data_IF_710914764272
#
_entry.id   IF_710914764272
#
_cell.length_a   1.000
_cell.length_b   1.000
_cell.length_c   1.000
_cell.angle_alpha   90.00
_cell.angle_beta   90.00
_cell.angle_gamma   90.00
#
_symmetry.space_group_name_H-M   'P 1'
#
loop_
_entity.id
_entity.type
_entity.pdbx_description
1 polymer ?
#
# COMPACT_ATOMS: atom_id res chain seq x y z
N UNK A 1 -24.44 -10.08 -29.34
CA UNK A 1 -23.85 -8.93 -28.07
C UNK A 1 -24.30 -9.27 -26.73
N UNK A 2 -23.24 -9.53 -26.20
CA UNK A 2 -23.73 -10.29 -24.64
C UNK A 2 -23.14 -9.18 -23.78
N UNK A 3 -24.22 -8.88 -23.20
CA UNK A 3 -24.06 -8.09 -21.97
C UNK A 3 -23.68 -8.80 -20.86
N UNK A 4 -21.97 -8.47 -20.20
CA UNK A 4 -21.83 -8.89 -19.44
C UNK A 4 -23.19 -8.73 -18.25
N UNK A 5 -23.05 -9.36 -17.41
CA UNK A 5 -23.75 -9.52 -15.93
C UNK A 5 -23.02 -8.50 -14.98
N UNK A 6 -24.40 -7.24 -14.95
CA UNK A 6 -23.39 -6.66 -14.19
C UNK A 6 -23.70 -6.46 -12.62
N UNK A 7 -24.15 -7.74 -12.17
CA UNK A 7 -24.32 -8.18 -10.56
C UNK A 7 -22.76 -8.90 -10.43
N UNK A 8 -22.55 -9.15 -11.12
CA UNK A 8 -21.25 -9.85 -11.13
C UNK A 8 -19.91 -9.21 -10.89
N UNK A 9 -19.82 -8.54 -11.99
CA UNK A 9 -19.09 -7.18 -11.29
C UNK A 9 -18.88 -6.26 -10.10
N UNK A 10 -20.28 -6.13 -10.22
CA UNK A 10 -20.35 -5.43 -8.52
C UNK A 10 -20.18 -6.29 -7.20
N UNK A 11 -20.62 -7.48 -7.77
CA UNK A 11 -20.23 -8.36 -6.33
C UNK A 11 -18.43 -8.94 -5.87
N UNK A 12 -17.84 -8.97 -7.29
CA UNK A 12 -16.48 -8.71 -7.03
C UNK A 12 -15.46 -6.96 -6.39
N UNK A 13 -16.14 -6.03 -6.68
CA UNK A 13 -15.98 -4.15 -6.53
C UNK A 13 -16.47 -4.74 -4.42
N UNK A 14 -17.18 -5.43 -4.25
CA UNK A 14 -17.87 -5.27 -3.07
C UNK A 14 -16.94 -6.44 -1.97
N UNK A 15 -16.66 -7.38 -2.85
CA UNK A 15 -15.80 -8.37 -1.87
C UNK A 15 -14.44 -7.74 -1.65
N UNK A 16 -13.82 -7.10 -2.88
CA UNK A 16 -12.61 -6.51 -2.29
C UNK A 16 -12.54 -5.20 -1.47
N UNK A 17 -13.95 -4.43 -1.39
CA UNK A 17 -13.69 -3.25 -0.30
C UNK A 17 -14.22 -4.08 1.08
N UNK A 18 -14.72 -4.52 1.06
CA UNK A 18 -15.01 -5.92 2.70
C UNK A 18 -13.45 -6.27 3.36
N UNK A 19 -12.83 -6.89 2.00
CA UNK A 19 -11.54 -7.62 2.50
C UNK A 19 -10.87 -6.03 3.30
N UNK A 20 -10.98 -5.21 3.05
CA UNK A 20 -9.97 -4.28 2.76
C UNK A 20 -10.29 -3.33 4.29
N UNK A 21 -11.89 -2.87 4.13
CA UNK A 21 -12.32 -2.88 5.42
C UNK A 21 -11.96 -3.74 6.71
N UNK A 22 -12.06 -5.17 6.49
CA UNK A 22 -11.91 -5.97 7.71
C UNK A 22 -10.35 -5.80 7.95
N UNK A 23 -9.31 -5.89 7.02
CA UNK A 23 -7.77 -5.54 7.17
C UNK A 23 -7.87 -4.27 8.22
N UNK A 24 -7.92 -3.17 7.82
CA UNK A 24 -8.40 -1.98 8.78
C UNK A 24 -9.10 -2.43 10.31
N UNK A 25 -9.96 -3.33 10.50
CA UNK A 25 -10.39 -3.55 11.81
C UNK A 25 -9.37 -4.21 12.51
N UNK A 26 -8.31 -5.15 11.76
CA UNK A 26 -7.28 -6.12 12.12
C UNK A 26 -6.28 -4.89 12.86
N UNK A 27 -6.30 -3.91 11.94
CA UNK A 27 -5.40 -2.99 12.60
C UNK A 27 -5.24 -2.27 13.71
N UNK A 28 -6.86 -2.10 13.79
CA UNK A 28 -7.41 -1.19 14.86
C UNK A 28 -6.87 -2.34 16.31
N UNK A 29 -7.57 -3.27 15.92
CA UNK A 29 -7.40 -4.77 17.46
C UNK A 29 -5.73 -4.71 17.33
N UNK A 30 -5.13 -4.82 16.68
CA UNK A 30 -3.54 -4.56 16.95
C UNK A 30 -3.07 -3.70 17.83
N UNK A 31 -3.23 -2.09 17.72
CA UNK A 31 -3.18 -0.93 18.32
C UNK A 31 -3.72 -0.75 19.72
N UNK A 32 -4.93 -1.37 19.43
CA UNK A 32 -5.25 -1.85 20.43
C UNK A 32 -4.67 -2.19 21.66
N UNK A 33 -4.38 -3.35 21.55
CA UNK A 33 -3.39 -4.57 22.00
C UNK A 33 -2.40 -3.69 21.99
N UNK A 34 -1.45 -3.22 21.37
CA UNK A 34 0.21 -2.71 21.23
C UNK A 34 -0.24 -1.50 22.42
N UNK A 35 -1.33 -0.63 23.11
CA UNK A 35 -1.09 0.70 23.56
C UNK A 35 -1.64 0.00 24.89
N UNK A 36 -2.55 -1.17 24.82
CA UNK A 36 -3.13 -1.35 26.13
C UNK A 36 -1.83 -2.68 27.09
N UNK A 37 -0.85 -3.13 26.32
CA UNK A 37 0.87 -3.61 26.81
C UNK A 37 1.57 -3.05 26.88
N UNK A 38 1.40 -1.60 27.25
CA UNK A 38 2.34 -0.23 27.53
C UNK A 38 3.50 -0.72 28.85
N UNK A 39 3.34 -2.05 28.94
CA UNK A 39 5.15 -2.04 30.19
C UNK A 39 6.20 -2.48 29.44
N UNK A 40 5.80 -3.31 28.06
CA UNK A 40 6.99 -3.84 27.66
C UNK A 40 7.67 -3.46 26.56
N UNK A 41 7.59 -2.14 26.03
CA UNK A 41 8.11 -2.08 24.81
C UNK A 41 8.56 -0.12 24.74
N UNK A 42 10.49 0.01 24.89
CA UNK A 42 10.87 1.24 24.59
C UNK A 42 11.53 1.08 24.10
N UNK A 43 12.10 0.77 22.66
CA UNK A 43 12.93 0.76 21.75
C UNK A 43 11.94 0.95 20.36
N UNK A 44 11.96 -0.58 20.32
CA UNK A 44 10.95 -0.77 19.18
C UNK A 44 9.59 0.30 18.58
N UNK A 45 9.11 1.14 19.77
CA UNK A 45 8.03 1.55 19.65
C UNK A 45 7.27 2.45 18.71
N UNK A 46 8.60 3.28 18.37
CA UNK A 46 8.33 4.20 17.75
C UNK A 46 7.92 3.72 16.23
N UNK A 47 9.04 2.82 15.63
CA UNK A 47 9.32 2.08 14.38
C UNK A 47 7.81 1.02 14.34
N UNK A 48 7.58 0.39 15.33
CA UNK A 48 5.74 -0.23 15.10
C UNK A 48 5.10 1.05 14.74
N UNK A 49 5.07 1.93 15.47
CA UNK A 49 3.57 3.20 15.09
C UNK A 49 4.15 3.58 13.34
N UNK A 50 4.87 3.62 13.33
CA UNK A 50 5.35 4.24 11.73
C UNK A 50 5.28 2.96 11.17
N UNK A 51 5.13 1.62 11.26
CA UNK A 51 4.64 0.50 10.05
C UNK A 51 3.18 0.55 10.74
N UNK A 52 2.36 0.78 11.41
CA UNK A 52 1.14 0.71 11.60
C UNK A 52 0.31 1.95 10.34
N UNK A 53 0.96 3.22 10.73
CA UNK A 53 0.54 4.35 9.99
C UNK A 53 0.53 4.21 8.70
N UNK A 54 1.50 3.55 8.44
CA UNK A 54 1.99 3.29 6.96
C UNK A 54 1.20 2.23 6.29
N UNK A 55 1.12 1.16 7.27
CA UNK A 55 -0.08 0.22 6.82
C UNK A 55 -1.79 0.73 6.57
N UNK A 56 -1.92 1.59 7.07
CA UNK A 56 -3.50 2.25 7.52
C UNK A 56 -3.15 3.04 6.04
N UNK A 57 -2.89 3.98 6.08
CA UNK A 57 -2.32 4.95 4.94
C UNK A 57 -2.68 3.84 3.49
N UNK A 58 -1.77 2.80 3.16
CA UNK A 58 -1.63 2.36 1.82
C UNK A 58 -3.33 1.63 1.73
N UNK A 59 -4.15 0.84 3.06
CA UNK A 59 -5.38 0.11 3.01
C UNK A 59 -5.94 1.64 2.20
N UNK A 60 -5.77 2.82 3.16
CA UNK A 60 -6.68 3.79 2.52
C UNK A 60 -6.61 4.09 1.17
N UNK A 61 -5.40 4.32 0.52
CA UNK A 61 -5.33 4.16 -1.03
C UNK A 61 -5.44 3.07 -1.89
N UNK A 62 -5.91 1.74 -1.52
CA UNK A 62 -6.11 0.73 -1.81
C UNK A 62 -7.94 0.66 -2.47
N UNK A 63 -8.28 1.05 -1.46
CA UNK A 63 -9.95 1.87 -1.69
C UNK A 63 -9.77 2.33 -2.55
N UNK A 64 -9.42 3.49 -2.30
CA UNK A 64 -9.43 4.60 -3.16
C UNK A 64 -9.02 4.17 -4.57
N UNK A 65 -7.95 3.39 -4.83
CA UNK A 65 -7.83 2.96 -6.29
C UNK A 65 -9.20 1.90 -6.51
N UNK A 66 -9.60 1.15 -5.89
CA UNK A 66 -10.41 0.24 -6.20
C UNK A 66 -11.77 1.16 -6.91
N UNK A 67 -12.08 1.88 -5.80
CA UNK A 67 -12.92 2.52 -6.48
C UNK A 67 -12.64 3.77 -7.24
N UNK A 68 -11.57 3.99 -7.81
CA UNK A 68 -11.22 4.72 -8.96
C UNK A 68 -11.00 3.76 -10.54
N UNK A 69 -10.61 2.83 -10.30
CA UNK A 69 -10.99 1.27 -11.29
C UNK A 69 -12.08 1.37 -11.60
N UNK A 70 -12.80 1.31 -11.11
CA UNK A 70 -14.35 0.81 -10.48
C UNK A 70 -15.37 1.90 -11.48
N UNK A 71 -14.90 3.17 -10.83
CA UNK A 71 -15.96 4.41 -11.37
C UNK A 71 -15.10 5.20 -12.61
N UNK A 72 -14.26 4.26 -13.31
CA UNK A 72 -13.38 5.10 -14.25
C UNK A 72 -13.98 5.69 -15.86
N UNK A 73 -15.27 5.29 -15.92
CA UNK A 73 -16.59 5.81 -17.06
C UNK A 73 -16.87 7.36 -16.60
N UNK A 74 -16.99 7.77 -15.07
CA UNK A 74 -16.87 8.98 -14.49
C UNK A 74 -15.92 9.67 -14.19
N UNK A 75 -14.69 9.40 -14.00
CA UNK A 75 -13.07 9.98 -13.67
C UNK A 75 -12.36 10.27 -14.89
N UNK A 76 -11.67 11.09 -15.19
CA UNK A 76 -10.43 11.48 -16.08
C UNK A 76 -9.47 10.67 -16.05
N UNK A 77 -9.00 10.06 -17.45
CA UNK A 77 -8.13 8.80 -17.59
C UNK A 77 -6.61 8.96 -16.37
N UNK A 78 -6.60 10.69 -16.25
CA UNK A 78 -5.04 10.55 -15.75
C UNK A 78 -5.33 10.96 -14.17
N UNK A 79 -6.84 11.21 -13.71
CA UNK A 79 -6.81 10.97 -11.97
C UNK A 79 -6.91 9.68 -11.62
N UNK A 80 -7.54 8.92 -12.06
CA UNK A 80 -7.21 7.06 -11.95
C UNK A 80 -5.75 6.63 -12.13
N UNK A 81 -5.22 7.49 -13.22
CA UNK A 81 -3.39 6.80 -13.06
C UNK A 81 -2.76 7.33 -11.77
N UNK A 82 -3.07 8.53 -11.47
CA UNK A 82 -2.63 9.68 -10.13
C UNK A 82 -2.60 8.75 -9.31
N UNK A 83 -3.90 8.12 -9.10
CA UNK A 83 -4.19 7.58 -7.99
C UNK A 83 -3.97 6.18 -7.52
N UNK A 84 -3.96 5.50 -8.79
CA UNK A 84 -3.02 3.85 -8.66
C UNK A 84 -1.52 3.94 -8.54
N UNK A 85 -0.83 5.47 -8.72
CA UNK A 85 0.24 5.53 -9.09
C UNK A 85 0.49 5.89 -7.18
N UNK A 86 -0.23 6.68 -6.52
CA UNK A 86 0.09 6.66 -5.31
C UNK A 86 -0.14 5.57 -4.43
N UNK A 87 -0.97 5.19 -4.69
CA UNK A 87 -1.33 3.13 -3.95
C UNK A 87 0.23 2.47 -4.31
N UNK A 88 0.58 2.28 -5.59
CA UNK A 88 1.59 1.71 -5.47
C UNK A 88 2.91 2.61 -4.48
N UNK A 89 2.72 3.58 -4.63
CA UNK A 89 4.00 4.16 -3.55
C UNK A 89 3.65 3.86 -2.05
N UNK A 90 2.74 4.21 -1.94
CA UNK A 90 1.82 3.35 -0.43
C UNK A 90 2.44 2.23 -0.08
N UNK A 91 2.96 1.33 -0.89
CA UNK A 91 3.12 -0.54 -1.14
C UNK A 91 4.54 0.21 -0.86
N UNK A 92 5.38 0.74 -1.65
CA UNK A 92 6.84 0.52 -1.41
C UNK A 92 7.22 1.30 -0.14
N UNK A 93 6.37 2.56 0.39
CA UNK A 93 6.36 2.95 1.32
C UNK A 93 6.35 1.93 2.52
N UNK A 94 5.17 1.16 2.77
CA UNK A 94 4.70 0.10 3.94
C UNK A 94 5.87 -1.14 3.95
N UNK A 95 6.77 -1.55 2.83
CA UNK A 95 7.65 -2.34 2.70
C UNK A 95 9.05 -1.73 3.33
N UNK A 96 9.40 -0.67 2.77
CA UNK A 96 10.40 0.05 3.55
C UNK A 96 10.42 0.32 5.03
N UNK A 97 9.46 0.96 5.27
CA UNK A 97 8.96 0.94 7.04
C UNK A 97 8.80 -0.51 7.73
N UNK A 98 8.50 -1.74 7.16
CA UNK A 98 8.31 -2.99 7.78
C UNK A 98 9.96 -3.25 7.90
N UNK A 99 11.08 -3.17 6.66
CA UNK A 99 12.24 -3.70 6.70
C UNK A 99 13.03 -2.77 7.58
N UNK A 100 12.43 -1.29 8.15
CA UNK A 100 12.95 -0.65 9.11
C UNK A 100 13.05 -1.18 10.02
N UNK A 101 11.54 -1.67 10.43
CA UNK A 101 11.23 -2.14 11.40
C UNK A 101 12.01 -3.74 12.27
N UNK A 102 12.18 -4.21 11.05
CA UNK A 102 13.11 -5.84 11.52
C UNK A 102 14.26 -5.16 11.99
N UNK A 103 14.91 -3.95 10.89
CA UNK A 103 16.43 -3.87 11.04
C UNK A 103 16.84 -3.35 12.64
N UNK A 104 16.01 -2.10 13.22
CA UNK A 104 15.65 -1.49 14.37
C UNK A 104 15.86 -2.93 15.74
N UNK A 105 15.28 -4.27 15.29
CA UNK A 105 15.39 -4.63 16.26
C UNK A 105 16.73 -5.72 15.77
N UNK A 106 16.98 -5.66 15.39
CA UNK A 106 18.28 -6.65 14.65
C UNK A 106 19.60 -5.67 15.36
N UNK A 107 19.35 -4.77 14.81
CA UNK A 107 20.30 -3.62 14.87
C UNK A 107 20.85 -2.82 16.26
N UNK A 108 21.63 -3.47 17.03
CA UNK A 108 21.87 -3.00 18.29
C UNK A 108 22.72 -1.99 18.46
N UNK A 109 23.54 -1.26 17.42
CA UNK A 109 24.25 -0.10 17.41
C UNK A 109 23.90 0.57 16.96
N UNK A 110 23.47 2.16 17.57
CA UNK A 110 22.91 2.90 16.86
C UNK A 110 23.91 3.90 15.92
N UNK A 111 25.21 3.53 14.94
CA UNK A 111 25.78 4.27 14.19
C UNK A 111 25.31 3.23 13.10
N UNK A 112 25.18 1.82 12.88
CA UNK A 112 24.84 1.38 11.70
C UNK A 112 22.78 1.16 11.15
N UNK A 113 22.60 1.48 12.76
CA UNK A 113 21.46 1.74 12.26
C UNK A 113 20.84 3.05 11.59
N UNK A 114 21.40 4.23 11.69
CA UNK A 114 21.61 5.22 11.34
C UNK A 114 22.16 5.53 9.63
N UNK A 115 23.05 4.72 9.27
CA UNK A 115 23.69 4.02 8.13
C UNK A 115 22.69 3.64 7.03
N UNK A 116 22.64 2.96 7.64
CA UNK A 116 21.08 1.80 6.98
C UNK A 116 19.62 2.62 7.08
N UNK A 117 19.08 3.42 7.98
CA UNK A 117 18.19 4.46 7.48
C UNK A 117 18.47 5.08 6.50
N UNK A 118 19.89 5.99 6.53
CA UNK A 118 20.05 6.50 5.30
C UNK A 118 19.77 5.88 4.15
N UNK A 119 20.46 5.02 3.76
CA UNK A 119 20.22 3.80 2.35
C UNK A 119 19.01 3.59 2.09
N UNK A 120 17.76 3.10 2.87
CA UNK A 120 16.82 3.05 2.75
C UNK A 120 16.05 4.24 2.25
N UNK A 121 16.30 5.29 2.99
CA UNK A 121 15.14 6.07 2.69
C UNK A 121 15.70 6.64 1.12
N UNK A 122 17.34 6.79 1.01
CA UNK A 122 17.72 6.86 -0.76
C UNK A 122 17.36 5.74 -1.65
N UNK A 123 17.20 4.38 -0.90
CA UNK A 123 16.30 3.73 -2.10
C UNK A 123 15.17 4.00 -2.39
N UNK A 124 14.55 3.96 -1.18
CA UNK A 124 12.61 4.09 -1.65
C UNK A 124 12.51 5.29 -2.31
N UNK A 125 12.98 6.61 -1.91
CA UNK A 125 13.18 7.78 -2.98
C UNK A 125 13.04 7.91 -4.30
N UNK A 126 14.66 6.83 -4.42
CA UNK A 126 14.42 6.48 -6.08
C UNK A 126 13.73 5.78 -6.59
N UNK A 127 13.50 4.49 -5.89
CA UNK A 127 12.01 4.32 -6.16
C UNK A 127 10.96 4.80 -6.55
N UNK A 128 10.02 5.43 -5.63
CA UNK A 128 9.38 6.27 -5.99
C UNK A 128 9.06 7.14 -6.99
N UNK A 129 10.14 7.65 -7.23
CA UNK A 129 10.71 8.38 -8.49
C UNK A 129 10.15 7.52 -9.78
N UNK A 130 11.30 6.49 -9.90
CA UNK A 130 10.71 5.87 -10.98
C UNK A 130 9.58 5.31 -11.03
N UNK A 131 8.51 5.23 -10.09
CA UNK A 131 6.94 5.07 -10.21
C UNK A 131 6.31 5.66 -10.88
N UNK A 132 6.72 7.16 -10.83
CA UNK A 132 5.92 8.38 -10.89
C UNK A 132 6.04 8.56 -12.36
N UNK A 133 7.21 8.38 -12.91
CA UNK A 133 8.00 8.31 -14.20
C UNK A 133 7.59 7.09 -15.12
N UNK A 134 7.41 5.79 -14.74
CA UNK A 134 7.29 4.78 -15.72
C UNK A 134 5.44 4.81 -15.70
N UNK A 135 5.09 4.55 -16.83
CA UNK A 135 3.76 4.02 -17.18
C UNK A 135 3.08 3.17 -16.32
N UNK A 136 1.85 3.52 -15.74
CA UNK A 136 0.79 1.99 -15.54
C UNK A 136 -0.26 1.97 -16.76
N UNK A 137 -0.15 0.94 -17.16
CA UNK A 137 -1.31 0.11 -18.16
C UNK A 137 -2.47 -0.26 -17.64
N UNK A 138 -4.23 0.05 -17.49
CA UNK A 138 -4.73 -0.19 -17.03
C UNK A 138 -5.27 -1.59 -18.13
N UNK A 139 -5.36 -3.05 -17.67
CA UNK A 139 -6.02 -3.78 -18.37
C UNK A 139 -7.16 -4.12 -18.06
N UNK A 140 -7.91 -4.29 -19.36
CA UNK A 140 -9.69 -4.06 -19.67
C UNK A 140 -10.02 -5.66 -20.20
N UNK A 141 -10.35 -6.66 -19.41
CA UNK A 141 -11.06 -7.81 -19.72
C UNK A 141 -12.86 -7.70 -19.48
N UNK A 142 -13.45 -8.34 -20.01
CA UNK A 142 -14.51 -8.88 -19.95
C UNK A 142 -14.87 -9.32 -18.68
N UNK A 143 -14.09 -9.36 -17.59
CA UNK A 143 -14.50 -9.72 -15.64
C UNK A 143 -13.41 -8.79 -15.41
N UNK A 144 -12.71 -8.82 -15.53
CA UNK A 144 -11.33 -8.26 -14.86
C UNK A 144 -10.45 -6.89 -14.99
N UNK A 145 -10.46 -6.29 -13.79
CA UNK A 145 -9.74 -5.21 -14.53
C UNK A 145 -8.67 -5.21 -13.47
N UNK A 146 -7.64 -4.69 -13.88
CA UNK A 146 -6.17 -4.62 -13.12
C UNK A 146 -5.55 -3.84 -13.48
N UNK A 147 -4.66 -3.25 -12.82
CA UNK A 147 -3.10 -2.42 -13.44
C UNK A 147 -1.64 -3.38 -14.04
N UNK A 148 -1.45 -2.89 -14.76
CA UNK A 148 -0.49 -4.06 -15.41
C UNK A 148 0.55 -2.68 -15.81
N UNK A 149 1.94 -3.26 -16.05
CA UNK A 149 3.05 -3.02 -16.67
C UNK A 149 4.16 -2.44 -15.96
N UNK A 150 5.24 -1.82 -16.00
CA UNK A 150 6.48 -1.55 -15.82
C UNK A 150 6.77 -0.94 -13.86
N UNK A 151 5.90 -0.38 -13.56
CA UNK A 151 5.29 0.48 -12.24
C UNK A 151 5.03 -0.60 -11.42
N UNK A 152 4.33 -1.46 -11.73
CA UNK A 152 4.05 -2.51 -11.27
C UNK A 152 4.69 -3.59 -10.57
N UNK A 153 5.49 -3.71 -11.54
CA UNK A 153 6.99 -4.65 -11.34
C UNK A 153 7.78 -4.45 -10.37
N UNK A 154 8.32 -3.34 -11.13
CA UNK A 154 9.21 -2.57 -9.73
C UNK A 154 8.73 -2.65 -8.58
N UNK A 155 7.64 -2.13 -8.22
CA UNK A 155 6.74 -2.69 -7.21
C UNK A 155 6.66 -3.62 -6.10
N UNK A 156 6.53 -5.02 -7.02
CA UNK A 156 7.01 -6.14 -6.57
C UNK A 156 8.30 -7.17 -6.70
N UNK A 157 8.90 -6.07 -7.34
CA UNK A 157 10.43 -6.99 -7.67
C UNK A 157 11.33 -7.03 -6.55
#
# INVERSE_FOLDING_TARGET
>A
MYWPDLGKVQEIGDMNIVSQMCAIAVMFVIMYFYISQKKIILHTSKAFVEVWIAGLLSLFFDIFALVAIEKRSGYPHTATNIICKLYLWTVTWVAMVAFWYICVDIFRKKELERKWRKRLWIFGILTDILIMVVPIKIYDSDNIVYTYGPAVIITYA
#
